data_IF_526675667253
#
_entry.id   IF_526675667253
#
_cell.length_a   1.000
_cell.length_b   1.000
_cell.length_c   1.000
_cell.angle_alpha   90.00
_cell.angle_beta   90.00
_cell.angle_gamma   90.00
#
_symmetry.space_group_name_H-M   'P 1'
#
loop_
_entity.id
_entity.type
_entity.pdbx_description
1 polymer ?
#
# COMPACT_ATOMS: atom_id res chain seq x y z
N UNK A 1 -23.26 6.08 -11.56
CA UNK A 1 -22.84 4.94 -10.92
C UNK A 1 -21.42 5.17 -10.68
N UNK A 2 -20.45 4.71 -9.86
CA UNK A 2 -19.48 4.86 -9.08
C UNK A 2 -18.51 3.36 -9.49
N UNK A 3 -17.83 3.27 -10.39
CA UNK A 3 -17.15 1.98 -10.36
C UNK A 3 -15.99 1.97 -9.34
N UNK A 4 -15.40 0.63 -8.62
CA UNK A 4 -14.32 0.28 -8.21
C UNK A 4 -13.59 -0.13 -8.57
N UNK A 5 -12.37 0.11 -8.57
CA UNK A 5 -11.26 -0.41 -9.29
C UNK A 5 -10.05 -0.60 -8.12
N UNK A 6 -9.37 -2.38 -7.83
CA UNK A 6 -8.72 -2.62 -7.34
C UNK A 6 -7.58 -2.78 -7.58
N UNK A 7 -6.19 -2.64 -6.97
CA UNK A 7 -4.74 -2.78 -7.39
C UNK A 7 -4.38 -3.69 -5.96
N UNK A 8 -3.28 -4.26 -6.49
CA UNK A 8 -2.61 -5.07 -4.87
C UNK A 8 -1.14 -5.25 -5.21
N UNK A 9 -0.89 -4.99 -4.05
CA UNK A 9 0.97 -5.01 -4.23
C UNK A 9 1.15 -5.73 -2.62
N UNK A 10 2.36 -6.25 -2.84
CA UNK A 10 3.07 -7.48 -1.35
C UNK A 10 4.30 -6.43 -0.80
N UNK A 11 4.34 -5.99 1.09
CA UNK A 11 5.73 -5.90 1.26
C UNK A 11 6.05 -7.06 1.48
N UNK A 12 7.23 -7.11 1.67
CA UNK A 12 8.44 -8.58 1.81
C UNK A 12 8.91 -8.16 3.64
N UNK A 13 8.25 -8.71 4.60
CA UNK A 13 8.65 -8.89 5.62
C UNK A 13 10.05 -9.75 5.90
N UNK A 14 11.47 -9.25 6.17
CA UNK A 14 12.08 -9.98 6.97
C UNK A 14 11.84 -11.60 7.68
N UNK A 15 12.58 -12.48 7.58
CA UNK A 15 12.44 -13.78 7.67
C UNK A 15 12.39 -13.40 9.70
N UNK A 16 11.75 -13.73 10.64
CA UNK A 16 12.08 -13.34 11.74
C UNK A 16 13.47 -14.80 12.06
N UNK A 17 14.38 -14.63 12.76
CA UNK A 17 15.50 -15.59 13.18
C UNK A 17 15.06 -16.71 14.32
N UNK A 18 15.56 -17.62 14.08
CA UNK A 18 15.10 -18.92 15.26
C UNK A 18 16.21 -19.15 15.91
N UNK A 19 15.48 -19.30 17.36
CA UNK A 19 17.06 -19.91 18.65
C UNK A 19 17.31 -20.84 18.31
N UNK A 20 17.85 -21.38 19.13
CA UNK A 20 19.05 -22.80 19.28
C UNK A 20 18.37 -23.61 19.44
N UNK A 21 16.74 -23.58 19.73
CA UNK A 21 15.60 -24.41 20.01
C UNK A 21 14.55 -24.76 18.80
N UNK A 22 15.03 -23.83 17.88
CA UNK A 22 13.66 -23.90 16.84
C UNK A 22 12.58 -22.73 16.99
N UNK A 23 12.45 -22.40 18.02
CA UNK A 23 11.38 -21.40 18.39
C UNK A 23 11.75 -19.93 17.87
N UNK A 24 10.68 -19.47 17.18
CA UNK A 24 11.00 -18.22 16.82
C UNK A 24 11.18 -17.06 17.45
N UNK A 25 12.06 -16.22 17.66
CA UNK A 25 12.70 -15.25 17.88
C UNK A 25 11.82 -13.87 17.69
N UNK A 26 11.28 -12.84 18.49
CA UNK A 26 10.00 -11.93 17.67
C UNK A 26 11.19 -10.84 17.10
N UNK A 27 10.63 -11.03 15.86
CA UNK A 27 11.98 -10.09 14.50
C UNK A 27 11.44 -8.49 14.77
N UNK A 28 11.48 -7.76 14.17
CA UNK A 28 11.39 -6.51 13.82
C UNK A 28 9.97 -6.72 13.14
N UNK A 29 8.88 -6.18 13.37
CA UNK A 29 7.33 -6.33 12.83
C UNK A 29 7.51 -4.92 11.89
N UNK A 30 6.51 -4.92 10.99
CA UNK A 30 6.38 -3.65 10.18
C UNK A 30 4.80 -3.00 10.12
N UNK A 31 4.73 -1.77 10.77
CA UNK A 31 3.85 -1.21 11.20
C UNK A 31 3.00 -1.44 9.99
N UNK A 32 1.73 -2.12 9.53
CA UNK A 32 1.25 -2.47 8.86
C UNK A 32 0.29 -1.35 8.62
N UNK A 33 -0.41 -0.60 9.43
CA UNK A 33 -1.17 0.88 9.55
C UNK A 33 -0.66 1.68 8.96
N UNK A 34 0.58 2.33 9.63
CA UNK A 34 1.66 3.11 9.27
C UNK A 34 1.79 3.05 7.75
N UNK A 35 2.10 2.08 7.36
CA UNK A 35 2.52 2.09 6.00
C UNK A 35 1.37 2.00 5.23
N UNK A 36 0.00 1.42 5.63
CA UNK A 36 -1.19 2.15 4.76
C UNK A 36 -1.04 3.32 4.35
N UNK A 37 -1.27 4.31 5.68
CA UNK A 37 -1.49 5.37 5.76
C UNK A 37 -0.74 6.19 4.75
N UNK A 38 0.78 5.90 4.95
CA UNK A 38 2.03 6.33 3.97
C UNK A 38 1.81 6.49 2.54
N UNK A 39 1.30 5.06 2.36
CA UNK A 39 0.86 4.71 0.90
C UNK A 39 -0.30 5.87 0.65
N UNK A 40 -1.32 5.60 1.54
CA UNK A 40 -2.72 6.71 1.01
C UNK A 40 -1.86 8.23 0.92
N UNK A 41 -1.15 8.72 1.60
CA UNK A 41 -0.83 9.93 1.60
C UNK A 41 -0.41 10.12 0.00
N UNK A 42 0.67 9.73 0.15
CA UNK A 42 1.21 9.66 -1.17
C UNK A 42 0.63 9.81 -2.40
N UNK A 43 -0.23 8.68 -2.34
CA UNK A 43 -0.94 8.28 -3.64
C UNK A 43 -2.04 9.18 -3.76
N UNK A 44 -2.81 9.73 -3.10
CA UNK A 44 -4.06 10.41 -2.97
C UNK A 44 -3.82 11.47 -3.69
N UNK A 45 -2.83 12.58 -3.56
CA UNK A 45 -2.37 13.23 -4.34
C UNK A 45 -2.13 13.66 -6.02
N UNK A 46 -1.87 12.14 -5.84
CA UNK A 46 -1.37 11.69 -7.74
C UNK A 46 -2.36 11.47 -8.12
N UNK A 47 -3.77 10.81 -7.45
CA UNK A 47 -4.61 9.88 -8.35
C UNK A 47 -5.81 11.37 -8.40
N UNK A 48 -5.59 12.57 -7.31
CA UNK A 48 -6.85 13.56 -7.65
C UNK A 48 -6.14 14.59 -8.93
N UNK A 49 -4.99 14.40 -9.00
CA UNK A 49 -4.13 15.23 -10.44
C UNK A 49 -4.73 14.50 -11.47
N UNK A 50 -4.73 13.49 -11.60
CA UNK A 50 -4.95 12.57 -12.70
C UNK A 50 -6.31 12.01 -13.46
N UNK A 51 -7.10 12.17 -11.93
CA UNK A 51 -8.77 11.38 -12.32
C UNK A 51 -9.62 12.52 -12.06
N UNK A 52 -9.43 13.81 -11.16
CA UNK A 52 -10.32 14.49 -10.31
C UNK A 52 -10.52 14.82 -8.79
N UNK A 53 -10.58 15.68 -8.54
CA UNK A 53 -10.85 15.85 -6.87
C UNK A 53 -11.67 15.13 -6.13
N UNK A 54 -12.51 15.08 -7.10
CA UNK A 54 -14.02 13.64 -6.41
C UNK A 54 -13.34 12.16 -6.87
N UNK A 55 -12.59 12.14 -6.78
CA UNK A 55 -11.71 10.34 -6.34
C UNK A 55 -11.32 10.30 -5.17
N UNK A 56 -11.67 9.34 -4.69
CA UNK A 56 -11.28 8.88 -3.36
C UNK A 56 -10.76 7.41 -3.61
N UNK A 57 -9.61 7.64 -2.95
CA UNK A 57 -8.43 6.38 -2.62
C UNK A 57 -8.74 5.85 -1.39
N UNK A 58 -8.67 4.68 -1.30
CA UNK A 58 -8.81 3.82 0.08
C UNK A 58 -7.85 2.71 -0.34
N UNK A 59 -6.57 2.79 0.88
CA UNK A 59 -5.69 1.57 1.04
C UNK A 59 -6.14 0.73 1.91
N UNK A 60 -6.55 -0.32 1.74
CA UNK A 60 -7.21 -1.07 2.52
C UNK A 60 -6.02 -2.36 3.01
N UNK A 61 -5.74 -3.18 4.35
CA UNK A 61 -5.00 -3.95 4.91
C UNK A 61 -5.81 -5.34 3.66
N UNK A 62 -5.10 -6.63 3.53
CA UNK A 62 -5.52 -7.41 2.88
C UNK A 62 -4.12 -8.91 3.09
N UNK A 63 -4.71 -9.77 2.11
CA UNK A 63 -2.96 -10.53 1.48
C UNK A 63 -2.34 -10.07 1.44
N UNK A 64 -2.46 -9.44 0.47
CA UNK A 64 -1.88 -8.16 -0.36
C UNK A 64 -2.71 -6.47 0.26
N UNK A 65 -1.62 -5.61 0.07
CA UNK A 65 -2.19 -4.26 0.30
C UNK A 65 -3.08 -3.51 -0.83
N UNK A 66 -4.40 -3.76 -0.82
CA UNK A 66 -5.42 -3.01 -1.92
C UNK A 66 -6.03 -2.21 -1.97
N UNK A 67 -5.03 -1.21 -3.08
CA UNK A 67 -5.50 0.21 -3.13
C UNK A 67 -7.17 -0.05 -3.94
N UNK A 68 -8.34 1.26 -3.06
CA UNK A 68 -9.58 1.18 -4.00
C UNK A 68 -9.80 2.41 -4.13
N UNK A 69 -10.09 2.73 -5.57
CA UNK A 69 -10.69 3.68 -5.84
C UNK A 69 -12.14 3.91 -5.84
N UNK A 70 -13.00 4.90 -5.52
CA UNK A 70 -14.17 5.13 -6.06
C UNK A 70 -13.87 6.76 -6.51
N UNK A 71 -15.24 6.96 -7.69
CA UNK A 71 -14.94 8.25 -8.18
C UNK A 71 -15.91 7.58 -9.67
N UNK A 72 -16.10 9.25 -10.39
CA UNK A 72 -16.31 9.03 -11.90
C UNK A 72 -15.25 9.36 -12.98
N UNK A 73 -14.97 7.65 -13.58
CA UNK A 73 -14.29 7.88 -14.71
C UNK A 73 -14.36 8.16 -15.77
N UNK A 74 -14.14 8.61 -16.51
CA UNK A 74 -13.89 9.10 -18.03
C UNK A 74 -13.38 7.91 -18.98
N UNK A 75 -12.03 7.50 -18.27
CA UNK A 75 -11.28 6.39 -18.79
C UNK A 75 -11.70 5.01 -18.70
N UNK A 76 -11.29 4.00 -19.93
CA UNK A 76 -12.13 2.62 -19.24
C UNK A 76 -11.54 2.33 -18.22
N UNK A 77 -11.99 0.80 -17.10
CA UNK A 77 -11.12 0.70 -15.98
C UNK A 77 -9.92 -0.34 -15.84
N UNK A 78 -9.61 -0.40 -16.94
CA UNK A 78 -8.36 -1.15 -17.44
C UNK A 78 -7.26 -0.03 -17.31
N UNK A 79 -7.91 1.43 -18.26
CA UNK A 79 -6.33 2.42 -18.12
C UNK A 79 -6.32 3.03 -16.63
N UNK A 80 -7.40 3.22 -15.95
CA UNK A 80 -7.22 3.51 -14.97
C UNK A 80 -6.68 2.62 -13.78
N UNK A 81 -6.73 1.43 -13.98
CA UNK A 81 -5.96 0.57 -13.42
C UNK A 81 -4.43 0.59 -13.48
N UNK A 82 -4.32 0.68 -14.91
CA UNK A 82 -2.69 0.81 -15.20
C UNK A 82 -2.27 2.07 -14.97
N UNK A 83 -2.80 3.07 -14.64
CA UNK A 83 -2.48 4.41 -14.50
C UNK A 83 -2.18 4.52 -12.83
N UNK A 84 -3.05 4.04 -12.17
CA UNK A 84 -2.94 4.11 -10.69
C UNK A 84 -1.83 2.90 -10.56
N UNK A 85 -1.70 1.73 -10.98
CA UNK A 85 -0.45 1.00 -10.87
C UNK A 85 0.81 1.73 -11.23
N UNK A 86 1.11 2.43 -11.98
CA UNK A 86 2.64 3.47 -12.35
C UNK A 86 2.89 4.41 -11.23
N UNK A 87 1.67 4.95 -10.77
CA UNK A 87 1.90 5.82 -9.57
C UNK A 87 2.33 4.92 -8.68
N UNK A 88 1.20 4.01 -7.72
CA UNK A 88 1.96 2.97 -7.05
C UNK A 88 3.11 2.89 -7.52
N UNK A 89 3.57 2.51 -8.44
CA UNK A 89 4.73 2.13 -8.67
C UNK A 89 5.90 3.02 -8.52
N UNK A 90 6.16 4.37 -8.53
CA UNK A 90 6.32 5.80 -8.47
C UNK A 90 6.37 5.79 -6.85
N UNK A 91 5.20 5.60 -6.26
CA UNK A 91 5.35 5.96 -4.53
C UNK A 91 6.16 4.75 -4.31
N UNK A 92 6.30 3.25 -4.85
CA UNK A 92 7.18 2.34 -4.33
C UNK A 92 8.51 2.29 -4.30
N UNK A 93 9.13 3.16 -5.21
CA UNK A 93 10.42 3.23 -5.20
C UNK A 93 11.09 4.23 -4.84
N UNK A 94 10.07 5.19 -4.11
CA UNK A 94 10.82 6.07 -2.50
C UNK A 94 10.61 5.28 -1.20
N UNK A 95 9.36 4.25 -1.44
CA UNK A 95 9.67 3.66 -0.10
C UNK A 95 10.89 3.08 0.79
N UNK A 96 10.53 4.14 1.80
CA UNK A 96 11.97 3.30 3.17
C UNK A 96 10.80 2.93 4.07
N UNK A 97 11.52 1.46 4.06
CA UNK A 97 10.73 0.91 5.25
C UNK A 97 11.64 0.77 6.63
N UNK A 98 12.46 1.18 7.03
CA UNK A 98 13.34 1.63 8.12
C UNK A 98 11.89 2.40 9.50
N UNK A 99 11.42 3.50 8.67
CA UNK A 99 10.18 4.13 9.69
C UNK A 99 9.09 3.60 10.09
N UNK A 100 9.10 2.15 9.47
CA UNK A 100 7.52 1.47 10.17
C UNK A 100 8.33 -0.19 10.63
N UNK A 101 9.65 -0.10 11.00
CA UNK A 101 9.72 -1.19 11.62
C UNK A 101 9.72 -0.79 13.40
N UNK A 102 8.84 -1.61 13.60
CA UNK A 102 9.02 -1.95 15.40
C UNK A 102 9.67 -2.86 15.75
N UNK A 103 10.41 -2.30 17.03
CA UNK A 103 11.43 -2.78 17.67
C UNK A 103 10.25 -4.31 18.33
N UNK A 104 10.39 -5.67 18.62
CA UNK A 104 9.71 -6.10 19.98
C UNK A 104 10.17 -5.87 21.09
N UNK A 105 9.20 -5.18 22.09
CA UNK A 105 9.34 -5.17 23.09
C UNK A 105 9.92 -6.39 24.07
N UNK A 106 11.00 -6.24 24.80
CA UNK A 106 11.17 -7.20 24.91
C UNK A 106 10.87 -7.50 26.49
#
# INVERSE_FOLDING_TARGET
MGKMITVKFAIQQPTPKRDKNGAMLPGPTIDETAVLDWVHEQLQPNVEREFGADVELRVVPGRTLDVRLDGTFVQAPKDVKNTVGKLLGLVMEEFDAEPFVREPEL
#
